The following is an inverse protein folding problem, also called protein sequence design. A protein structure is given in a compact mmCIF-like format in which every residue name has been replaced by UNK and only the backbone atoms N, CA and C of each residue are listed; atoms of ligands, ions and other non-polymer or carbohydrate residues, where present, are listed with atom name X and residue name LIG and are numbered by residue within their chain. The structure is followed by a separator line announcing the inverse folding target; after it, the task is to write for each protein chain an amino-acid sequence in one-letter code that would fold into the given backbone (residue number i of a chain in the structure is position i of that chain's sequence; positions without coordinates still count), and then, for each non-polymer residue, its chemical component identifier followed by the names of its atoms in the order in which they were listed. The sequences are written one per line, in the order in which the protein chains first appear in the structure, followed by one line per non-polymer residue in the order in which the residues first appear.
data_IF_191862454306
#
_entry.id   IF_191862454306
#
_cell.length_a   1.000
_cell.length_b   1.000
_cell.length_c   1.000
_cell.angle_alpha   90.00
_cell.angle_beta   90.00
_cell.angle_gamma   90.00
#
_symmetry.space_group_name_H-M   'P 1'
#
loop_
_entity.id
_entity.type
_entity.pdbx_description
1 polymer ?
#
# COMPACT_ATOMS: atom_id res chain seq x y z
N UNK A 1 11.49 -9.33 -14.64
CA UNK A 1 10.13 -8.85 -14.37
C UNK A 1 10.20 -7.91 -15.46
N UNK A 2 9.04 -6.92 -15.17
CA UNK A 2 8.76 -6.33 -16.43
C UNK A 2 9.03 -5.20 -17.03
N UNK A 3 10.33 -4.37 -16.04
CA UNK A 3 11.40 -3.76 -16.27
C UNK A 3 12.27 -4.49 -17.11
N UNK A 4 12.65 -5.36 -17.37
CA UNK A 4 13.74 -5.74 -18.20
C UNK A 4 12.78 -6.43 -19.96
N UNK A 5 11.02 -6.60 -19.40
CA UNK A 5 10.58 -6.89 -20.75
C UNK A 5 10.88 -5.38 -21.62
N UNK A 6 10.26 -4.53 -20.67
CA UNK A 6 10.77 -3.37 -21.03
C UNK A 6 11.72 -2.75 -22.06
N UNK A 7 12.68 -2.71 -21.62
CA UNK A 7 13.82 -2.77 -22.21
C UNK A 7 14.30 -3.44 -22.99
N UNK A 8 13.73 -5.24 -23.45
CA UNK A 8 13.61 -6.05 -24.71
C UNK A 8 13.18 -5.60 -25.89
N UNK A 9 12.06 -4.89 -25.73
CA UNK A 9 11.06 -4.24 -26.42
C UNK A 9 11.67 -3.05 -27.00
N UNK A 10 12.45 -2.20 -26.60
CA UNK A 10 13.23 -1.13 -26.93
C UNK A 10 11.68 -0.14 -26.86
N UNK A 11 10.73 0.05 -26.31
CA UNK A 11 9.72 0.74 -25.97
C UNK A 11 10.55 2.10 -25.48
N UNK A 12 9.86 3.88 -26.28
CA UNK A 12 10.82 4.50 -25.92
C UNK A 12 10.19 5.23 -24.47
N UNK A 13 10.71 4.37 -23.34
CA UNK A 13 10.10 5.01 -21.74
C UNK A 13 11.30 5.90 -21.42
N UNK A 14 10.64 6.85 -21.20
CA UNK A 14 11.42 8.10 -20.66
C UNK A 14 12.17 7.69 -19.02
N UNK A 15 13.03 7.73 -19.17
CA UNK A 15 13.58 7.65 -17.18
C UNK A 15 12.66 8.10 -16.18
N UNK A 16 12.37 9.11 -16.52
CA UNK A 16 11.00 9.53 -15.20
C UNK A 16 9.59 9.15 -16.15
N UNK A 17 9.40 8.58 -16.83
CA UNK A 17 7.92 7.63 -16.19
C UNK A 17 8.03 6.27 -16.08
N UNK A 18 9.66 5.74 -15.76
CA UNK A 18 9.98 4.93 -15.22
C UNK A 18 10.00 4.96 -13.51
N UNK A 19 10.38 5.91 -13.38
CA UNK A 19 10.38 6.44 -11.73
C UNK A 19 9.15 6.95 -11.12
N UNK A 20 8.01 7.28 -12.06
CA UNK A 20 6.80 6.73 -11.51
C UNK A 20 5.89 5.86 -11.77
N UNK A 21 7.10 4.89 -11.67
CA UNK A 21 6.30 3.49 -11.95
C UNK A 21 4.64 3.01 -12.45
N UNK A 22 4.90 3.88 -14.55
CA UNK A 22 4.62 3.75 -15.48
C UNK A 22 4.98 2.06 -16.46
N UNK A 23 6.41 1.77 -16.04
CA UNK A 23 6.51 1.05 -16.65
C UNK A 23 6.14 -0.80 -16.76
N UNK A 24 5.14 -1.40 -15.95
CA UNK A 24 3.97 -1.95 -16.00
C UNK A 24 2.97 -1.75 -16.69
N UNK A 25 2.54 -1.25 -17.21
CA UNK A 25 1.22 -0.65 -18.11
C UNK A 25 1.28 -0.56 -19.19
N UNK A 26 2.80 0.89 -19.71
CA UNK A 26 3.66 0.63 -21.02
C UNK A 26 4.11 -0.51 -21.56
N UNK A 27 4.35 -1.64 -20.77
CA UNK A 27 4.88 -3.07 -21.55
C UNK A 27 3.60 -3.85 -21.47
N UNK A 28 2.56 -3.67 -20.89
CA UNK A 28 1.35 -4.39 -21.15
C UNK A 28 -0.08 -3.93 -22.51
N UNK A 29 0.62 -2.80 -22.79
CA UNK A 29 -0.27 -1.90 -23.89
C UNK A 29 1.04 -2.60 -24.71
N UNK A 30 2.20 -2.28 -24.63
CA UNK A 30 3.12 -2.86 -25.96
C UNK A 30 2.86 -4.27 -26.49
N UNK A 31 2.74 -5.15 -25.54
CA UNK A 31 2.71 -6.90 -25.48
C UNK A 31 1.34 -7.21 -25.88
N UNK A 32 0.18 -6.95 -25.49
CA UNK A 32 -0.81 -7.17 -25.53
C UNK A 32 -1.77 -6.43 -26.07
N UNK A 33 -1.53 -5.10 -26.54
CA UNK A 33 -2.38 -4.02 -26.86
C UNK A 33 -3.57 -3.73 -25.84
N UNK A 34 -4.75 -3.23 -26.45
CA UNK A 34 -6.17 -2.60 -25.86
C UNK A 34 -6.33 -3.23 -24.67
N UNK A 35 -6.30 -5.15 -24.87
CA UNK A 35 -7.07 -5.87 -24.05
C UNK A 35 -6.40 -6.06 -23.07
N UNK A 36 -4.36 -5.88 -22.99
CA UNK A 36 -3.89 -6.07 -21.91
C UNK A 36 -4.28 -4.99 -20.91
N UNK A 37 -3.84 -3.91 -21.46
CA UNK A 37 -3.93 -2.97 -20.19
C UNK A 37 -5.38 -2.63 -19.16
N UNK A 38 -6.48 -3.29 -20.43
CA UNK A 38 -7.58 -3.63 -19.00
C UNK A 38 -7.34 -4.30 -17.97
N UNK A 39 -7.09 -5.75 -18.60
CA UNK A 39 -6.83 -6.92 -17.79
C UNK A 39 -5.64 -6.35 -16.91
N UNK A 40 -4.58 -5.46 -17.20
CA UNK A 40 -3.51 -5.12 -15.91
C UNK A 40 -4.60 -4.36 -15.22
N UNK A 41 -4.57 -3.05 -16.01
CA UNK A 41 -5.40 -2.07 -14.66
C UNK A 41 -6.76 -2.99 -13.86
N UNK A 42 -7.30 -3.99 -14.12
CA UNK A 42 -8.51 -4.95 -13.14
C UNK A 42 -7.52 -5.59 -12.39
N UNK A 43 -6.46 -6.14 -12.87
CA UNK A 43 -5.67 -7.03 -11.63
C UNK A 43 -4.89 -5.73 -10.84
N UNK A 44 -4.34 -5.01 -11.19
CA UNK A 44 -3.85 -3.80 -10.49
C UNK A 44 -5.37 -3.36 -8.71
N UNK A 45 -5.89 -2.90 -9.60
CA UNK A 45 -7.15 -2.72 -9.10
C UNK A 45 -7.80 -3.36 -7.88
N UNK A 46 -7.69 -4.87 -8.31
CA UNK A 46 -8.09 -5.99 -7.45
C UNK A 46 -7.12 -5.78 -6.32
N UNK A 47 -5.89 -6.32 -6.61
CA UNK A 47 -4.34 -6.42 -6.06
C UNK A 47 -4.42 -5.00 -4.62
N UNK A 48 -4.67 -3.86 -5.14
CA UNK A 48 -4.69 -2.62 -4.02
C UNK A 48 -5.57 -2.80 -3.37
N UNK A 49 -6.99 -3.14 -4.02
CA UNK A 49 -7.94 -3.36 -3.04
C UNK A 49 -8.16 -4.42 -1.64
N UNK A 50 -7.29 -5.39 -2.41
CA UNK A 50 -7.16 -6.80 -1.30
C UNK A 50 -6.15 -6.25 -0.20
N UNK A 51 -4.91 -5.45 -0.79
CA UNK A 51 -3.66 -5.02 -0.03
C UNK A 51 -4.43 -3.86 1.23
N UNK A 52 -5.06 -3.33 0.68
CA UNK A 52 -5.95 -2.34 1.28
C UNK A 52 -6.70 -2.34 2.60
N UNK A 53 -7.63 -3.20 2.05
CA UNK A 53 -8.69 -3.90 2.74
C UNK A 53 -7.85 -4.96 4.06
N UNK A 54 -6.29 -6.10 3.76
CA UNK A 54 -6.03 -5.86 4.98
C UNK A 54 -5.42 -5.17 5.99
N UNK A 55 -4.67 -4.18 5.60
CA UNK A 55 -4.45 -3.32 6.48
C UNK A 55 -5.09 -2.18 7.40
N UNK A 56 -6.57 -1.99 6.41
CA UNK A 56 -6.98 -1.75 7.19
C UNK A 56 -7.79 -2.75 8.45
N UNK A 57 -7.78 -3.73 8.56
CA UNK A 57 -8.47 -4.63 9.11
C UNK A 57 -7.05 -4.65 10.17
N UNK A 58 -6.14 -4.97 9.93
CA UNK A 58 -4.96 -5.08 11.20
C UNK A 58 -4.69 -3.92 11.97
N UNK A 59 -4.84 -2.91 11.33
CA UNK A 59 -4.58 -1.59 12.24
C UNK A 59 -6.07 -1.12 12.86
N UNK A 60 -7.22 -1.57 12.54
CA UNK A 60 -8.46 -2.24 13.34
C UNK A 60 -8.01 -2.97 14.31
N UNK A 61 -8.31 -3.56 14.06
CA UNK A 61 -7.80 -4.94 15.24
C UNK A 61 -6.57 -4.12 16.21
N UNK A 62 -5.52 -4.05 15.55
CA UNK A 62 -4.30 -3.20 16.63
C UNK A 62 -4.81 -2.17 18.09
N UNK A 63 -5.94 -1.09 16.96
CA UNK A 63 -6.25 -0.03 17.80
C UNK A 63 -7.23 -0.19 18.55
N UNK A 64 -8.00 -1.40 18.76
CA UNK A 64 -8.95 -1.78 18.94
C UNK A 64 -8.79 -2.76 20.46
N UNK A 65 -7.82 -3.76 20.12
CA UNK A 65 -7.17 -4.78 20.96
C UNK A 65 -6.02 -3.87 22.16
N UNK A 66 -4.87 -3.51 21.53
CA UNK A 66 -3.74 -2.60 21.96
C UNK A 66 -4.07 -1.50 23.10
N UNK A 67 -4.97 -0.44 22.18
CA UNK A 67 -5.07 0.52 22.54
C UNK A 67 -6.87 0.64 23.43
N UNK A 68 -8.14 0.51 22.75
CA UNK A 68 -9.05 0.72 23.04
C UNK A 68 -9.35 -0.42 24.54
N UNK A 69 -9.56 -1.84 24.24
CA UNK A 69 -9.05 -2.81 25.06
C UNK A 69 -8.10 -2.70 27.10
N UNK A 70 -6.87 -2.23 26.28
CA UNK A 70 -5.95 -2.14 27.49
C UNK A 70 -6.04 -0.85 28.17
N UNK A 71 -6.28 0.11 27.55
CA UNK A 71 -6.46 1.34 28.19
C UNK A 71 -7.08 1.86 28.47
N UNK A 72 -8.80 1.78 28.08
CA UNK A 72 -10.00 2.47 27.83
C UNK A 72 -10.71 1.87 28.53
N UNK A 73 -11.01 0.24 28.10
CA UNK A 73 -12.00 -0.19 28.74
C UNK A 73 -12.03 -1.91 28.79
N UNK A 74 -11.16 -2.03 29.57
CA UNK A 74 -10.74 -3.78 29.72
C UNK A 74 -11.90 -4.37 29.60
N UNK A 75 -13.37 -3.97 29.79
CA UNK A 75 -14.43 -4.82 30.02
C UNK A 75 -15.45 -4.75 28.52
N UNK A 76 -14.18 -4.05 27.72
CA UNK A 76 -15.43 -3.68 26.35
C UNK A 76 -16.15 -5.03 25.51
N UNK A 77 -17.57 -4.91 25.57
CA UNK A 77 -18.28 -5.86 24.87
C UNK A 77 -18.19 -5.73 23.50
N UNK A 78 -18.35 -6.87 22.82
CA UNK A 78 -18.23 -6.94 21.47
C UNK A 78 -18.96 -6.22 20.48
N UNK A 79 -19.97 -5.78 20.76
CA UNK A 79 -21.04 -4.52 20.26
C UNK A 79 -19.92 -3.03 20.12
N UNK A 80 -19.30 -2.74 21.21
CA UNK A 80 -18.83 -1.55 20.86
C UNK A 80 -17.39 -1.37 20.46
N UNK A 81 -16.46 -2.54 20.79
CA UNK A 81 -15.55 -2.87 19.62
C UNK A 81 -15.34 -2.93 18.48
N UNK A 82 -16.64 -3.49 17.52
CA UNK A 82 -17.50 -3.51 16.64
C UNK A 82 -17.44 -1.77 16.28
N UNK A 83 -18.41 -1.22 16.97
CA UNK A 83 -18.35 0.43 16.56
C UNK A 83 -17.02 1.14 16.00
N UNK A 84 -16.31 0.92 17.21
CA UNK A 84 -14.39 1.53 17.60
C UNK A 84 -13.98 1.20 16.22
N UNK A 85 -13.96 -0.10 15.83
CA UNK A 85 -13.17 -0.68 14.47
C UNK A 85 -13.36 0.36 13.53
N UNK A 86 -14.95 0.26 13.35
CA UNK A 86 -15.38 1.20 12.01
C UNK A 86 -14.86 2.45 12.06
N UNK A 87 -14.94 3.45 13.16
CA UNK A 87 -14.91 4.62 13.30
C UNK A 87 -12.93 5.16 13.17
N UNK A 88 -12.62 3.93 13.55
CA UNK A 88 -10.80 3.83 13.11
C UNK A 88 -10.67 3.22 11.71
N UNK A 89 -11.38 2.46 10.88
CA UNK A 89 -11.51 2.23 9.89
C UNK A 89 -11.35 3.07 8.68
N UNK A 90 -11.99 4.33 9.08
CA UNK A 90 -13.08 5.10 8.34
C UNK A 90 -11.59 6.39 8.30
N UNK A 91 -11.38 6.74 9.91
CA UNK A 91 -10.62 8.14 9.87
C UNK A 91 -9.31 7.24 9.80
N UNK A 92 -8.71 6.01 9.63
CA UNK A 92 -7.28 5.94 8.78
C UNK A 92 -7.56 5.60 7.37
N UNK A 93 -8.45 5.45 6.61
CA UNK A 93 -8.65 5.73 5.43
C UNK A 93 -8.56 6.63 4.92
N UNK A 94 -9.37 7.77 5.94
CA UNK A 94 -9.27 9.14 5.32
C UNK A 94 -7.45 9.72 5.35
N UNK A 95 -6.95 9.29 6.27
CA UNK A 95 -5.74 9.87 7.31
C UNK A 95 -4.36 9.37 5.64
N UNK A 96 -4.60 8.38 5.28
CA UNK A 96 -4.01 7.43 4.12
C UNK A 96 -4.09 7.99 2.59
N UNK A 97 -5.67 8.55 2.34
CA UNK A 97 -6.02 9.42 1.68
C UNK A 97 -4.99 10.73 1.18
N UNK A 98 -4.96 11.52 2.76
CA UNK A 98 -4.76 12.54 2.75
C UNK A 98 -3.06 13.10 2.38
N UNK A 99 -2.91 11.50 3.44
CA UNK A 99 -0.97 11.24 2.83
C UNK A 99 -0.50 10.97 1.30
N UNK A 100 -1.51 10.15 0.62
CA UNK A 100 -1.38 9.96 -0.37
C UNK A 100 -1.34 11.17 -1.46
N UNK A 101 -2.17 11.53 -1.39
CA UNK A 101 -2.40 13.30 -1.97
C UNK A 101 -1.22 14.18 -1.85
N UNK A 102 -0.80 14.47 -0.43
CA UNK A 102 0.72 15.34 0.04
C UNK A 102 1.66 14.66 -1.30
N UNK A 103 2.02 13.51 -0.64
CA UNK A 103 3.45 12.63 -1.25
C UNK A 103 3.33 13.03 -2.52
N UNK A 104 2.07 12.58 -3.69
CA UNK A 104 2.17 12.79 -4.84
C UNK A 104 2.33 14.33 -4.89
N UNK A 105 1.65 15.38 -4.15
CA UNK A 105 2.68 16.79 -4.94
C UNK A 105 3.48 17.17 -4.54
N UNK A 106 4.12 16.11 -3.33
CA UNK A 106 5.29 16.38 -3.07
C UNK A 106 6.72 15.73 -4.15
N UNK A 107 6.04 15.27 -5.26
CA UNK A 107 6.65 14.49 -6.28
C UNK A 107 7.54 13.55 -5.85
N UNK A 108 7.50 13.14 -4.92
CA UNK A 108 8.39 11.65 -3.86
C UNK A 108 7.90 11.06 -5.24
N UNK A 109 8.94 10.00 -5.73
CA UNK A 109 9.35 8.84 -6.51
C UNK A 109 9.15 7.76 -5.50
N UNK A 110 8.75 6.71 -6.68
CA UNK A 110 8.33 5.50 -6.05
C UNK A 110 9.60 4.58 -5.72
N UNK A 111 10.86 4.99 -6.43
CA UNK A 111 11.98 4.30 -5.56
C UNK A 111 12.16 5.52 -4.47
N UNK A 112 12.03 6.11 -3.99
CA UNK A 112 12.23 7.09 -2.52
C UNK A 112 11.39 6.40 -1.54
N UNK A 113 10.18 6.01 -1.36
CA UNK A 113 8.90 4.94 -0.96
C UNK A 113 9.68 3.50 -0.73
N UNK A 114 9.96 3.03 -1.52
CA UNK A 114 10.65 1.69 -1.48
C UNK A 114 11.86 1.92 -0.12
N UNK A 115 12.58 2.71 -0.45
CA UNK A 115 13.83 2.92 0.22
C UNK A 115 13.09 3.52 1.63
N UNK A 116 12.45 4.77 1.49
CA UNK A 116 11.40 4.56 2.69
C UNK A 116 11.14 3.58 3.93
N UNK A 117 9.93 2.70 2.68
CA UNK A 117 9.60 1.37 3.97
C UNK A 117 10.65 0.59 4.29
N UNK A 118 11.98 0.68 3.48
CA UNK A 118 13.01 -0.33 3.55
C UNK A 118 13.85 0.20 5.63
N UNK A 119 14.20 1.34 5.06
CA UNK A 119 14.60 1.99 6.60
C UNK A 119 13.34 1.62 8.16
N UNK A 120 12.29 1.93 7.71
CA UNK A 120 11.51 1.98 8.86
C UNK A 120 10.81 0.80 9.45
N UNK A 121 10.79 -0.37 8.51
CA UNK A 121 10.99 -1.99 8.59
C UNK A 121 11.60 -2.20 9.26
N UNK A 122 13.27 -1.78 8.83
CA UNK A 122 14.70 -2.61 9.07
C UNK A 122 15.06 -2.17 10.22
N UNK A 123 14.63 -1.23 11.01
CA UNK A 123 14.60 -1.35 12.53
C UNK A 123 13.99 -1.92 13.44
N UNK A 124 12.81 -2.50 13.03
CA UNK A 124 11.50 -3.58 13.74
C UNK A 124 12.46 -4.92 13.38
N UNK A 125 13.76 -4.91 12.75
CA UNK A 125 13.43 -6.26 12.68
C UNK A 125 14.83 -6.95 13.65
N UNK A 126 15.73 -6.22 14.38
CA UNK A 126 16.47 -6.70 15.30
C UNK A 126 15.80 -6.54 16.85
N UNK A 127 14.95 -6.14 17.50
CA UNK A 127 14.11 -6.26 18.51
C UNK A 127 13.67 -7.78 18.43
N UNK A 128 13.11 -8.19 17.21
CA UNK A 128 12.08 -9.39 16.74
C UNK A 128 13.21 -10.88 16.75
N UNK A 129 14.23 -10.35 16.14
CA UNK A 129 15.10 -11.30 15.75
C UNK A 129 15.75 -11.58 17.25
N UNK A 130 15.47 -10.90 18.20
CA UNK A 130 16.34 -11.18 19.55
C UNK A 130 15.06 -11.72 20.35
N UNK A 131 13.91 -11.49 20.06
CA UNK A 131 12.29 -12.37 21.21
C UNK A 131 12.18 -13.65 20.34
N UNK A 132 12.86 -13.99 19.72
CA UNK A 132 12.57 -15.64 19.02
C UNK A 132 13.95 -16.46 19.64
#
# INVERSE_FOLDING_TARGET
SLGIGALALDLPITATEASRGLVPPATAIALMGKAGSILLLTMLFMAVTSAGSSELIAVSSLCTYDIYRTYINPNATGKQILKVSRIIILAFGCFMGLLAVILNKAGVSLSWMYLAMGVLIGSAVLPIAFLL
#
